data_IF_282469354418
#
_entry.id   IF_282469354418
#
_cell.length_a   1.000
_cell.length_b   1.000
_cell.length_c   1.000
_cell.angle_alpha   90.00
_cell.angle_beta   90.00
_cell.angle_gamma   90.00
#
_symmetry.space_group_name_H-M   'P 1'
#
loop_
_entity.id
_entity.type
_entity.pdbx_description
1 polymer ?
#
# COMPACT_ATOMS: atom_id res chain seq x y z
N UNK A 1 8.12 -15.66 1.54
CA UNK A 1 7.58 -15.21 2.95
C UNK A 1 6.04 -15.77 3.35
N UNK A 2 6.23 -16.16 4.61
CA UNK A 2 4.45 -16.37 4.75
C UNK A 2 3.78 -15.21 5.55
N UNK A 3 2.73 -15.66 4.89
CA UNK A 3 1.65 -14.34 4.97
C UNK A 3 1.45 -13.75 6.14
N UNK A 4 1.52 -14.77 7.33
CA UNK A 4 1.23 -14.40 8.82
C UNK A 4 2.36 -13.06 9.07
N UNK A 5 3.85 -13.47 9.21
CA UNK A 5 4.54 -12.69 8.67
C UNK A 5 4.97 -11.48 8.11
N UNK A 6 3.94 -11.22 7.05
CA UNK A 6 4.00 -9.91 6.32
C UNK A 6 2.62 -8.75 6.79
N UNK A 7 1.45 -9.96 7.21
CA UNK A 7 0.50 -9.31 7.95
C UNK A 7 1.01 -8.37 9.38
N UNK A 8 1.81 -8.99 10.13
CA UNK A 8 2.51 -9.10 11.33
C UNK A 8 3.77 -8.00 11.22
N UNK A 9 4.48 -7.55 10.07
CA UNK A 9 5.20 -6.80 9.53
C UNK A 9 4.60 -5.01 8.98
N UNK A 10 3.29 -5.34 8.63
CA UNK A 10 2.77 -4.38 8.14
C UNK A 10 2.26 -3.80 9.19
N UNK A 11 1.57 -4.40 10.15
CA UNK A 11 1.05 -3.84 11.93
C UNK A 11 2.27 -2.76 12.07
N UNK A 12 2.84 -3.69 11.99
CA UNK A 12 4.35 -3.18 13.09
C UNK A 12 4.50 -1.77 12.52
N UNK A 13 4.44 -1.49 11.17
CA UNK A 13 4.67 -0.11 10.39
C UNK A 13 4.25 0.98 10.99
N UNK A 14 3.07 1.03 11.89
CA UNK A 14 2.05 1.66 11.99
C UNK A 14 2.77 1.94 13.43
N UNK A 15 3.02 1.30 14.27
CA UNK A 15 3.63 1.67 15.18
C UNK A 15 4.54 2.00 15.24
N UNK A 16 5.04 3.69 15.73
CA UNK A 16 6.55 4.64 15.87
C UNK A 16 7.49 4.15 16.33
N UNK A 17 7.78 3.28 17.46
CA UNK A 17 8.78 2.68 18.15
C UNK A 17 9.28 1.54 17.09
N UNK A 18 8.59 0.72 16.40
CA UNK A 18 9.05 -0.17 15.69
C UNK A 18 8.58 -0.46 14.23
N UNK A 19 8.12 1.08 13.81
CA UNK A 19 8.22 1.54 12.33
C UNK A 19 9.67 0.64 11.48
N UNK A 20 10.76 1.60 11.78
CA UNK A 20 12.07 1.14 11.18
C UNK A 20 12.44 0.17 10.90
N UNK A 21 12.21 -0.82 11.89
CA UNK A 21 12.85 -2.26 11.68
C UNK A 21 11.74 -2.57 10.90
N UNK A 22 10.39 -2.67 11.37
CA UNK A 22 9.55 -3.11 10.31
C UNK A 22 9.66 -3.02 8.92
N UNK A 23 10.10 -2.15 8.58
CA UNK A 23 10.22 -1.30 7.09
C UNK A 23 11.60 -1.80 6.72
N UNK A 24 12.89 -2.26 7.78
CA UNK A 24 14.17 -2.78 7.34
C UNK A 24 13.51 -4.13 6.69
N UNK A 25 12.52 -4.95 7.63
CA UNK A 25 12.40 -6.17 7.48
C UNK A 25 11.95 -6.20 6.26
N UNK A 26 10.94 -5.61 5.67
CA UNK A 26 9.93 -5.59 4.74
C UNK A 26 11.07 -5.45 3.37
N UNK A 27 12.17 -4.58 3.51
CA UNK A 27 12.93 -4.40 2.14
C UNK A 27 13.60 -5.71 1.91
N UNK A 28 13.87 -6.14 2.98
CA UNK A 28 14.39 -7.55 2.41
C UNK A 28 13.67 -8.71 2.60
N UNK A 29 12.29 -8.49 2.40
CA UNK A 29 11.09 -9.37 2.81
C UNK A 29 11.06 -9.93 1.12
N UNK A 30 11.10 -11.00 0.71
CA UNK A 30 10.96 -11.86 -0.57
C UNK A 30 9.86 -12.77 -0.76
N UNK A 31 8.79 -11.75 -0.98
CA UNK A 31 7.56 -11.87 -1.36
C UNK A 31 7.40 -13.25 -2.73
N UNK A 32 6.50 -14.69 -2.84
CA UNK A 32 6.70 -15.15 -4.09
C UNK A 32 5.36 -14.38 -4.54
N UNK A 33 6.31 -14.59 -6.04
CA UNK A 33 5.58 -13.47 -7.42
C UNK A 33 4.01 -12.88 -7.58
N UNK A 34 3.16 -14.67 -7.41
CA UNK A 34 1.55 -14.38 -6.92
C UNK A 34 1.19 -13.37 -6.15
N UNK A 35 1.84 -13.36 -4.94
CA UNK A 35 1.11 -12.35 -3.47
C UNK A 35 1.93 -11.27 -4.36
N UNK A 36 3.08 -10.98 -4.42
CA UNK A 36 3.21 -9.26 -5.09
C UNK A 36 2.59 -9.05 -6.38
N UNK A 37 2.07 -9.57 -6.97
CA UNK A 37 1.12 -9.26 -7.82
C UNK A 37 -0.06 -9.34 -7.08
N UNK A 38 -0.83 -9.97 -6.67
CA UNK A 38 -1.98 -9.42 -6.04
C UNK A 38 -2.24 -8.45 -5.23
N UNK A 39 -1.12 -7.95 -5.08
CA UNK A 39 -1.00 -6.84 -3.80
C UNK A 39 -0.79 -6.09 -4.69
N UNK A 40 -0.23 -5.92 -5.96
CA UNK A 40 0.21 -4.59 -6.83
C UNK A 40 -1.54 -4.31 -7.26
N UNK A 41 -2.01 -5.46 -7.84
CA UNK A 41 -3.24 -5.09 -8.22
C UNK A 41 -4.33 -4.71 -7.18
N UNK A 42 -4.15 -5.39 -6.46
CA UNK A 42 -5.58 -4.59 -5.05
C UNK A 42 -4.61 -3.03 -5.39
N UNK A 43 -3.48 -2.65 -5.14
CA UNK A 43 -3.25 -1.66 -4.71
C UNK A 43 -3.45 -0.07 -6.25
N UNK A 44 -3.35 -0.73 -7.12
CA UNK A 44 -3.98 -0.40 -8.41
C UNK A 44 -5.02 0.00 -8.35
N UNK A 45 -5.92 -0.82 -7.91
CA UNK A 45 -7.73 -0.83 -7.81
C UNK A 45 -8.08 -0.09 -6.71
N UNK A 46 -7.31 0.41 -5.55
CA UNK A 46 -7.99 0.85 -4.54
C UNK A 46 -7.40 2.36 -4.85
N UNK A 47 -6.06 2.92 -5.58
CA UNK A 47 -5.78 3.98 -6.08
C UNK A 47 -6.97 4.12 -7.06
N UNK A 48 -7.04 3.69 -8.26
CA UNK A 48 -8.10 3.92 -9.11
C UNK A 48 -9.70 4.36 -8.49
N UNK A 49 -10.18 3.82 -7.28
CA UNK A 49 -11.01 4.11 -7.14
C UNK A 49 -11.39 4.75 -5.81
N UNK A 50 -10.56 5.46 -5.45
CA UNK A 50 -10.32 6.01 -4.35
C UNK A 50 -9.37 7.09 -4.31
N UNK A 51 -8.97 7.90 -5.68
CA UNK A 51 -7.48 8.27 -5.11
C UNK A 51 -8.44 10.19 -5.57
N UNK A 52 -9.64 10.37 -5.57
CA UNK A 52 -10.37 11.50 -5.47
C UNK A 52 -11.48 11.75 -4.63
N UNK A 53 -11.48 12.87 -3.89
CA UNK A 53 -12.44 13.09 -3.14
C UNK A 53 -14.00 13.13 -3.93
N UNK A 54 -14.49 12.11 -3.12
CA UNK A 54 -16.03 12.25 -3.33
C UNK A 54 -17.46 12.63 -2.71
N UNK A 55 -18.53 13.34 -3.08
CA UNK A 55 -19.51 13.85 -1.92
C UNK A 55 -20.39 13.09 -1.71
N UNK A 56 -20.73 12.97 -0.71
CA UNK A 56 -21.41 12.18 0.15
C UNK A 56 -23.14 12.50 -0.30
N UNK A 57 -23.52 11.68 -1.07
CA UNK A 57 -25.38 11.77 -1.83
C UNK A 57 -25.90 12.29 -0.10
N UNK A 58 -27.34 12.33 0.01
CA UNK A 58 -28.33 12.83 0.65
C UNK A 58 -28.60 11.60 1.27
N UNK A 59 -28.15 11.31 2.67
CA UNK A 59 -28.76 9.92 3.45
C UNK A 59 -27.49 9.04 3.01
N UNK A 60 -26.51 9.18 2.74
CA UNK A 60 -25.32 7.84 2.62
C UNK A 60 -24.28 8.37 3.49
N UNK A 61 -23.34 7.12 3.77
CA UNK A 61 -22.29 7.60 4.27
C UNK A 61 -20.87 7.72 2.91
N UNK A 62 -20.07 9.13 3.62
CA UNK A 62 -19.17 9.92 3.01
C UNK A 62 -18.02 8.65 2.08
N UNK A 63 -17.88 8.85 1.25
CA UNK A 63 -17.36 7.49 0.31
C UNK A 63 -15.41 7.11 1.06
N UNK A 64 -15.74 6.55 1.11
CA UNK A 64 -13.43 6.72 1.38
C UNK A 64 -12.76 6.83 0.16
N UNK A 65 -11.83 7.55 0.76
CA UNK A 65 -10.83 8.65 -0.52
C UNK A 65 -9.72 8.49 0.51
N UNK A 66 -8.76 8.25 -0.11
CA UNK A 66 -7.12 8.29 0.43
C UNK A 66 -6.94 9.87 0.60
N UNK A 67 -6.13 9.77 1.83
CA UNK A 67 -5.95 11.02 2.22
C UNK A 67 -4.75 12.02 1.63
N UNK A 68 -4.57 13.09 1.74
CA UNK A 68 -3.70 13.85 0.55
C UNK A 68 -2.06 13.46 1.23
N UNK A 69 -1.96 12.88 1.98
CA UNK A 69 -0.35 12.35 2.33
C UNK A 69 -0.16 11.25 1.86
N UNK A 70 -1.08 10.24 1.92
CA UNK A 70 -1.00 8.83 1.59
C UNK A 70 -0.53 9.11 -0.19
N UNK A 71 -1.84 10.51 -0.58
CA UNK A 71 -1.24 10.59 -2.12
C UNK A 71 -0.08 11.25 -2.33
N UNK A 72 0.46 12.00 -1.66
CA UNK A 72 1.81 12.27 -2.15
C UNK A 72 3.16 11.45 -1.47
N UNK A 73 2.93 10.50 -0.24
CA UNK A 73 3.50 8.98 -0.63
C UNK A 73 3.67 8.69 -1.84
N UNK A 74 1.92 7.78 -2.06
CA UNK A 74 2.32 7.05 -3.86
C UNK A 74 2.92 7.60 -4.50
N UNK A 75 2.93 8.95 -4.93
CA UNK A 75 2.99 10.20 -6.37
C UNK A 75 4.71 9.98 -5.56
N UNK A 76 5.13 9.99 -4.79
CA UNK A 76 6.96 9.78 -4.56
C UNK A 76 7.35 8.37 -4.75
N UNK A 77 6.93 7.74 -4.39
CA UNK A 77 7.52 6.25 -4.20
C UNK A 77 6.85 5.47 -5.68
N UNK A 78 5.75 5.79 -6.67
CA UNK A 78 5.73 4.91 -7.62
C UNK A 78 6.10 4.55 -8.79
N UNK A 79 6.94 5.69 -8.96
CA UNK A 79 8.11 5.73 -10.10
C UNK A 79 9.36 4.94 -9.72
N UNK A 80 9.96 4.68 -8.84
CA UNK A 80 10.83 4.07 -8.45
C UNK A 80 10.25 2.55 -8.35
N UNK A 81 9.11 2.19 -7.75
CA UNK A 81 8.98 0.55 -7.50
C UNK A 81 8.77 0.61 -8.75
N UNK A 82 8.13 1.27 -10.01
CA UNK A 82 7.97 0.65 -11.45
C UNK A 82 8.99 0.36 -12.36
N UNK A 83 9.66 1.28 -11.76
CA UNK A 83 11.58 1.06 -12.38
C UNK A 83 12.03 -0.41 -11.36
N UNK A 84 12.14 -0.52 -10.25
CA UNK A 84 12.69 -1.85 -9.37
C UNK A 84 11.67 -2.86 -9.75
N UNK A 85 10.47 -3.15 -10.55
CA UNK A 85 9.40 -3.87 -10.77
C UNK A 85 10.32 -4.95 -11.66
N UNK A 86 10.20 -6.31 -11.29
CA UNK A 86 10.90 -7.12 -12.24
C UNK A 86 10.09 -6.87 -13.22
N UNK A 87 10.94 -6.90 -14.89
CA UNK A 87 9.81 -7.52 -15.78
C UNK A 87 9.87 -8.77 -16.28
N UNK A 88 8.47 -8.83 -16.81
CA UNK A 88 8.05 -10.57 -16.67
C UNK A 88 8.53 -10.92 -18.47
#
# INVERSE_FOLDING_TARGET
MEIRKLIDLLRATIDPTQRQQAEAQLDQANCDMPVRQAGAIYLKNLIATSWQDREAEAGQPMPFALHEQDRALIRDSIVDAVVHAPRT
#
